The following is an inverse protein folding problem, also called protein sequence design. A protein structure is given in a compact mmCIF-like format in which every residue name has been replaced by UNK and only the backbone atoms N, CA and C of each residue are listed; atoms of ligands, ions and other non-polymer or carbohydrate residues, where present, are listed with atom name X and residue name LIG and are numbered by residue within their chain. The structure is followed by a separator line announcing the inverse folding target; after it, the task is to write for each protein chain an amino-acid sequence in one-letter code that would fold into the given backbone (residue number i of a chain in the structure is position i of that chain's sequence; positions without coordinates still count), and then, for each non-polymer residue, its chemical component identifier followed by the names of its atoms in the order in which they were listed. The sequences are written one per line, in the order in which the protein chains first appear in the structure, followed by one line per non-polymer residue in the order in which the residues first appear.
data_IF_054050912092
#
_entry.id   IF_054050912092
#
_cell.length_a   1.000
_cell.length_b   1.000
_cell.length_c   1.000
_cell.angle_alpha   90.00
_cell.angle_beta   90.00
_cell.angle_gamma   90.00
#
_symmetry.space_group_name_H-M   'P 1'
#
loop_
_entity.id
_entity.type
_entity.pdbx_description
1 polymer ?
#
# COMPACT_ATOMS: atom_id res chain seq x y z
N UNK A 1 42.89 -86.31 22.93
CA UNK A 1 43.74 -86.27 22.11
C UNK A 1 44.03 -85.25 21.19
N UNK A 2 45.38 -84.81 20.91
CA UNK A 2 45.85 -83.72 20.14
C UNK A 2 45.12 -82.48 20.06
N UNK A 3 45.66 -81.09 20.80
CA UNK A 3 46.74 -80.50 19.85
C UNK A 3 46.75 -79.78 18.60
N UNK A 4 46.67 -78.06 19.07
CA UNK A 4 47.55 -77.63 17.57
C UNK A 4 46.62 -76.90 16.41
N UNK A 5 46.10 -75.36 17.01
CA UNK A 5 46.81 -74.58 15.61
C UNK A 5 47.17 -73.13 16.36
N UNK A 6 47.88 -72.60 16.22
CA UNK A 6 48.60 -71.41 15.77
C UNK A 6 47.90 -70.90 14.76
N UNK A 7 47.57 -69.49 14.83
CA UNK A 7 47.86 -68.02 14.35
C UNK A 7 46.78 -66.81 14.97
N UNK A 8 47.62 -65.77 15.13
CA UNK A 8 48.40 -65.12 14.42
C UNK A 8 47.37 -64.51 13.47
N UNK A 9 47.07 -62.84 13.67
CA UNK A 9 46.84 -61.88 12.81
C UNK A 9 46.34 -60.79 13.59
N UNK A 10 46.61 -59.50 13.96
CA UNK A 10 46.23 -58.49 14.35
C UNK A 10 45.40 -57.88 12.57
N UNK A 11 44.40 -57.28 13.15
CA UNK A 11 44.04 -56.13 11.92
C UNK A 11 42.66 -55.29 12.65
N UNK A 12 43.29 -54.34 13.22
CA UNK A 12 41.97 -53.38 13.57
C UNK A 12 41.39 -52.96 12.63
N UNK A 13 40.06 -52.82 12.82
CA UNK A 13 39.05 -51.98 12.08
C UNK A 13 38.77 -51.35 12.65
N UNK A 14 38.82 -50.38 13.28
CA UNK A 14 37.80 -48.89 13.35
C UNK A 14 37.38 -48.44 12.30
N UNK A 15 35.72 -48.26 12.73
CA UNK A 15 34.51 -47.91 12.05
C UNK A 15 34.68 -46.32 12.25
N UNK A 16 35.00 -45.86 11.20
CA UNK A 16 34.92 -44.17 11.19
C UNK A 16 33.66 -43.68 11.37
N UNK A 17 33.58 -43.00 12.57
CA UNK A 17 32.05 -42.55 12.66
C UNK A 17 31.99 -41.14 11.80
N UNK A 18 31.01 -41.25 10.75
CA UNK A 18 30.80 -40.45 9.88
C UNK A 18 30.48 -39.02 10.51
N UNK A 19 31.61 -38.19 10.61
CA UNK A 19 31.21 -36.31 11.23
C UNK A 19 30.48 -36.19 9.93
N UNK A 20 28.88 -35.30 10.59
CA UNK A 20 27.95 -34.88 10.10
C UNK A 20 28.55 -33.19 9.92
N UNK A 21 29.10 -33.02 9.21
CA UNK A 21 29.41 -31.72 8.59
C UNK A 21 27.90 -31.06 8.37
N UNK A 22 27.56 -30.27 9.35
CA UNK A 22 26.52 -29.39 9.12
C UNK A 22 27.08 -28.07 8.93
N UNK A 23 26.38 -27.31 7.56
CA UNK A 23 26.86 -26.56 6.76
C UNK A 23 26.15 -25.04 7.35
N UNK A 24 27.42 -24.31 8.18
CA UNK A 24 26.67 -23.44 8.81
C UNK A 24 26.87 -22.03 7.58
N UNK A 25 25.35 -21.71 7.32
CA UNK A 25 25.22 -20.73 6.56
C UNK A 25 25.04 -19.17 7.06
N UNK A 26 25.58 -18.41 6.69
CA UNK A 26 26.24 -16.91 7.62
C UNK A 26 24.77 -16.16 7.09
N UNK A 27 23.83 -16.35 8.77
CA UNK A 27 23.38 -14.95 9.17
C UNK A 27 23.21 -14.05 8.19
N UNK A 28 22.27 -13.71 7.29
CA UNK A 28 22.52 -12.08 6.98
C UNK A 28 21.53 -11.55 7.49
N UNK A 29 22.20 -10.28 7.98
CA UNK A 29 21.31 -9.31 8.84
C UNK A 29 19.94 -9.07 7.91
N UNK A 30 18.92 -9.34 8.74
CA UNK A 30 17.86 -8.83 8.04
C UNK A 30 17.80 -7.39 8.65
N UNK A 31 17.75 -6.21 7.52
CA UNK A 31 17.07 -5.35 8.08
C UNK A 31 15.62 -4.96 7.88
N UNK A 32 15.18 -5.21 9.04
CA UNK A 32 14.01 -4.73 8.81
C UNK A 32 13.87 -3.05 8.87
N UNK A 33 13.07 -2.95 7.85
CA UNK A 33 12.70 -1.38 7.37
C UNK A 33 11.26 -1.34 8.75
N UNK A 34 12.19 -0.69 9.55
CA UNK A 34 10.48 -0.08 10.37
C UNK A 34 9.78 1.04 9.24
N UNK A 35 8.76 0.39 9.22
CA UNK A 35 7.57 1.42 8.55
C UNK A 35 7.05 2.41 9.69
N UNK A 36 7.51 3.36 10.05
CA UNK A 36 7.38 4.03 10.83
C UNK A 36 6.37 4.42 10.14
N UNK A 37 5.13 4.43 10.40
CA UNK A 37 3.51 5.18 10.05
C UNK A 37 3.85 6.50 10.24
N UNK A 38 3.32 7.10 9.57
CA UNK A 38 3.49 8.93 10.48
C UNK A 38 2.30 8.47 11.15
N UNK A 39 3.14 8.66 12.46
CA UNK A 39 2.12 9.30 13.88
C UNK A 39 1.96 10.58 13.46
N UNK A 40 0.47 10.86 13.46
CA UNK A 40 -0.39 12.14 13.18
C UNK A 40 -0.43 12.32 14.68
N UNK A 41 0.63 12.91 15.73
CA UNK A 41 0.63 13.26 16.65
C UNK A 41 -0.65 14.22 17.20
N UNK A 42 -1.64 13.15 17.98
CA UNK A 42 -3.00 14.25 18.20
C UNK A 42 -2.61 15.26 18.73
N UNK A 43 -2.04 15.08 19.75
CA UNK A 43 -1.26 16.47 20.47
C UNK A 43 -0.77 17.94 20.09
N UNK A 44 -0.05 17.39 19.04
CA UNK A 44 0.37 18.43 17.80
C UNK A 44 -0.84 19.09 17.34
N UNK A 45 -1.59 17.76 16.42
CA UNK A 45 -2.63 18.00 15.52
C UNK A 45 -3.71 19.26 16.79
N UNK A 46 -4.32 18.71 18.20
CA UNK A 46 -4.88 19.46 18.84
C UNK A 46 -4.64 20.80 18.96
N UNK A 47 -3.29 21.18 19.28
CA UNK A 47 -2.68 22.26 19.41
C UNK A 47 -2.52 23.36 18.01
N UNK A 48 -2.69 22.71 17.01
CA UNK A 48 -2.66 23.43 15.92
C UNK A 48 -3.96 23.92 15.33
N UNK A 49 -4.77 23.28 16.08
CA UNK A 49 -6.39 23.06 16.14
C UNK A 49 -6.82 24.27 16.82
N UNK A 50 -6.46 24.27 17.49
CA UNK A 50 -6.77 25.63 19.16
C UNK A 50 -6.49 26.74 18.48
N UNK A 51 -4.92 26.83 17.58
CA UNK A 51 -4.24 28.10 17.22
C UNK A 51 -5.33 28.84 16.54
N UNK A 52 -5.46 27.50 14.84
CA UNK A 52 -5.87 27.66 13.73
C UNK A 52 -7.41 27.84 14.32
N UNK A 53 -8.35 27.60 15.32
CA UNK A 53 -9.99 27.84 15.34
C UNK A 53 -9.44 29.17 16.25
N UNK A 54 -8.96 29.86 16.96
CA UNK A 54 -8.85 30.96 17.61
C UNK A 54 -9.00 32.41 16.57
N UNK A 55 -7.39 31.95 15.37
CA UNK A 55 -6.93 32.72 14.04
C UNK A 55 -8.54 33.09 13.25
N UNK A 56 -9.58 31.44 13.00
CA UNK A 56 -10.40 31.60 12.37
C UNK A 56 -11.56 32.00 12.82
N UNK A 57 -11.66 32.28 14.25
CA UNK A 57 -13.13 32.85 14.69
C UNK A 57 -12.11 34.30 14.87
N UNK A 58 -11.19 35.01 15.16
CA UNK A 58 -11.30 36.16 15.08
C UNK A 58 -11.64 36.95 13.68
N UNK A 59 -10.89 36.13 12.60
CA UNK A 59 -11.34 36.42 11.15
C UNK A 59 -13.05 36.36 11.04
N UNK A 60 -13.86 35.30 11.64
CA UNK A 60 -14.95 35.12 11.51
C UNK A 60 -15.81 36.12 11.73
N UNK A 61 -15.62 36.31 13.64
CA UNK A 61 -16.04 37.49 13.96
C UNK A 61 -16.39 38.82 12.86
N UNK A 62 -14.76 39.33 12.52
CA UNK A 62 -15.02 40.58 11.74
C UNK A 62 -15.25 40.48 10.30
N UNK A 63 -15.69 39.29 10.11
CA UNK A 63 -16.67 39.25 8.71
C UNK A 63 -17.61 38.95 8.77
N UNK A 64 -18.52 38.80 10.13
CA UNK A 64 -19.93 38.68 10.61
C UNK A 64 -20.04 39.87 10.69
N UNK A 65 -19.48 40.59 10.89
CA UNK A 65 -20.03 42.30 11.46
C UNK A 65 -20.05 43.00 10.02
N UNK A 66 -19.66 42.70 9.52
CA UNK A 66 -19.56 42.99 7.92
C UNK A 66 -20.30 42.54 6.72
N UNK A 67 -20.75 41.74 7.03
CA UNK A 67 -22.14 40.92 6.34
C UNK A 67 -23.24 41.26 6.98
N UNK A 68 -24.32 42.09 5.84
CA UNK A 68 -25.28 43.09 6.10
C UNK A 68 -26.28 41.51 5.78
N UNK A 69 -26.05 40.75 4.87
CA UNK A 69 -26.63 39.70 5.00
C UNK A 69 -27.12 38.10 5.52
N UNK A 70 -26.91 38.66 7.12
CA UNK A 70 -26.87 37.31 8.23
C UNK A 70 -27.63 35.81 7.59
N UNK A 71 -28.76 36.00 7.44
CA UNK A 71 -29.65 34.91 7.08
C UNK A 71 -28.90 33.88 5.96
N UNK A 72 -28.36 34.50 4.83
CA UNK A 72 -27.55 33.64 3.88
C UNK A 72 -26.50 33.42 4.13
N UNK A 73 -25.87 33.82 5.06
CA UNK A 73 -24.62 33.17 5.78
C UNK A 73 -24.73 32.03 6.78
N UNK A 74 -25.73 32.22 7.59
CA UNK A 74 -26.02 31.10 8.31
C UNK A 74 -26.44 29.97 7.21
N UNK A 75 -27.22 30.21 6.35
CA UNK A 75 -27.64 28.93 5.96
C UNK A 75 -26.32 28.47 4.94
N UNK A 76 -25.32 29.05 4.34
CA UNK A 76 -23.99 28.81 3.88
C UNK A 76 -23.43 27.97 4.79
N UNK A 77 -23.12 28.22 6.21
CA UNK A 77 -22.68 27.79 6.89
C UNK A 77 -22.97 25.88 7.52
N UNK A 78 -24.39 26.46 7.87
CA UNK A 78 -25.20 25.13 8.23
C UNK A 78 -25.22 24.16 7.06
N UNK A 79 -25.23 24.75 5.40
CA UNK A 79 -25.39 23.77 4.31
C UNK A 79 -23.55 22.72 4.64
N UNK A 80 -22.80 24.24 4.58
CA UNK A 80 -21.34 23.55 4.57
C UNK A 80 -20.87 22.57 6.12
N UNK A 81 -21.54 23.23 7.04
CA UNK A 81 -21.24 21.64 8.05
C UNK A 81 -22.11 20.42 8.00
N UNK A 82 -23.19 20.39 7.54
CA UNK A 82 -23.98 19.10 6.79
C UNK A 82 -23.27 18.09 5.99
N UNK A 83 -22.96 19.12 4.59
CA UNK A 83 -22.29 18.61 3.72
C UNK A 83 -21.04 18.15 4.13
N UNK A 84 -20.03 18.89 5.20
CA UNK A 84 -18.90 18.00 5.61
C UNK A 84 -19.18 17.23 6.56
N UNK A 85 -19.96 16.63 7.34
CA UNK A 85 -21.00 15.82 8.19
C UNK A 85 -21.17 14.64 7.33
N UNK A 86 -21.66 14.68 6.36
CA UNK A 86 -21.87 13.61 5.30
C UNK A 86 -20.54 13.21 4.99
N UNK A 87 -19.57 13.83 4.21
CA UNK A 87 -18.33 13.73 3.67
C UNK A 87 -17.53 12.79 4.77
N UNK A 88 -17.28 13.53 5.96
CA UNK A 88 -16.23 12.69 6.92
C UNK A 88 -17.32 10.99 7.25
N UNK A 89 -18.49 11.24 7.68
CA UNK A 89 -19.38 10.01 7.40
C UNK A 89 -19.53 8.86 6.65
N UNK A 90 -19.19 9.28 5.38
CA UNK A 90 -18.64 8.47 4.32
C UNK A 90 -17.08 7.91 4.52
N UNK A 91 -16.27 8.93 4.65
CA UNK A 91 -15.01 8.40 4.79
C UNK A 91 -14.33 7.91 5.82
N UNK A 92 -15.44 7.56 6.80
CA UNK A 92 -15.60 6.79 8.15
C UNK A 92 -16.31 5.66 8.29
N UNK A 93 -17.23 5.05 7.06
CA UNK A 93 -17.51 4.38 6.84
C UNK A 93 -16.61 3.48 5.78
N UNK A 94 -16.17 4.22 4.46
CA UNK A 94 -15.00 3.56 3.74
C UNK A 94 -13.89 3.16 4.55
N UNK A 95 -13.42 3.94 5.80
CA UNK A 95 -12.18 3.15 6.26
C UNK A 95 -12.67 1.97 7.14
N UNK A 96 -13.65 1.57 7.49
CA UNK A 96 -14.35 0.74 8.08
C UNK A 96 -14.82 -0.45 7.16
N UNK A 97 -15.17 -0.64 5.72
CA UNK A 97 -15.31 -1.44 5.09
C UNK A 97 -13.55 -2.03 4.08
N UNK A 98 -13.55 -3.26 4.95
CA UNK A 98 -12.35 -3.92 3.67
C UNK A 98 -12.89 -4.08 2.63
N UNK A 99 -13.66 -4.10 2.23
CA UNK A 99 -14.50 -4.49 1.45
C UNK A 99 -13.79 -3.96 0.20
N UNK A 100 -13.51 -2.44 0.24
CA UNK A 100 -13.39 -1.19 -0.74
C UNK A 100 -11.75 -1.54 -1.28
N UNK A 101 -11.15 -2.35 -0.97
CA UNK A 101 -9.74 -2.72 -0.96
C UNK A 101 -9.62 -3.73 -2.34
N UNK A 102 -10.87 -5.01 -2.01
CA UNK A 102 -11.26 -6.21 -2.70
C UNK A 102 -12.07 -5.90 -3.75
N UNK A 103 -12.88 -4.42 -3.95
CA UNK A 103 -13.20 -4.34 -5.20
C UNK A 103 -12.86 -3.78 -5.60
N UNK A 104 -11.93 -2.55 -5.73
CA UNK A 104 -10.83 -1.91 -6.29
C UNK A 104 -9.83 -3.00 -7.02
N UNK A 105 -9.64 -4.08 -6.75
CA UNK A 105 -8.86 -5.14 -6.53
C UNK A 105 -9.39 -6.05 -7.80
N UNK A 106 -10.80 -5.89 -7.51
CA UNK A 106 -11.71 -7.23 -8.46
C UNK A 106 -12.10 -6.34 -9.65
N UNK A 107 -12.44 -4.83 -9.95
CA UNK A 107 -12.64 -4.19 -10.93
C UNK A 107 -10.97 -3.89 -11.33
N UNK A 108 -9.36 -3.97 -10.99
CA UNK A 108 -8.82 -3.89 -11.66
C UNK A 108 -8.48 -5.23 -12.02
N UNK A 109 -8.57 -6.51 -11.81
CA UNK A 109 -8.48 -7.57 -11.95
C UNK A 109 -9.67 -7.51 -13.71
N UNK A 110 -10.96 -6.81 -13.51
CA UNK A 110 -11.93 -7.32 -14.69
C UNK A 110 -11.29 -6.39 -15.48
N UNK A 111 -11.09 -5.59 -15.02
CA UNK A 111 -10.65 -4.31 -16.27
C UNK A 111 -9.66 -5.00 -16.80
N UNK A 112 -8.45 -5.35 -16.39
CA UNK A 112 -7.20 -5.79 -16.77
C UNK A 112 -7.50 -6.97 -17.90
N UNK A 113 -8.45 -7.73 -17.13
CA UNK A 113 -8.66 -9.51 -18.09
C UNK A 113 -9.52 -8.84 -19.16
N UNK A 114 -10.77 -8.44 -18.92
CA UNK A 114 -11.59 -7.55 -20.03
C UNK A 114 -10.56 -6.80 -21.47
N UNK A 115 -9.42 -5.71 -20.61
CA UNK A 115 -9.08 -5.13 -22.00
C UNK A 115 -7.69 -5.80 -22.80
N UNK A 116 -7.43 -7.31 -22.34
CA UNK A 116 -6.50 -7.97 -22.50
C UNK A 116 -6.99 -9.08 -23.23
N UNK A 117 -8.16 -9.35 -22.92
CA UNK A 117 -9.14 -10.37 -23.67
C UNK A 117 -9.48 -9.45 -25.02
N UNK A 118 -9.87 -8.41 -24.93
CA UNK A 118 -10.28 -7.28 -26.36
C UNK A 118 -9.61 -6.65 -26.70
N UNK A 119 -8.65 -6.42 -26.56
CA UNK A 119 -7.21 -5.69 -27.37
C UNK A 119 -5.85 -6.12 -27.70
N UNK A 120 -5.66 -7.52 -26.60
CA UNK A 120 -4.63 -7.92 -26.83
C UNK A 120 -4.63 -9.17 -27.69
N UNK A 121 -6.08 -9.98 -27.53
CA UNK A 121 -6.02 -11.38 -28.02
C UNK A 121 -6.73 -10.94 -29.71
N UNK A 122 -7.73 -10.54 -29.74
CA UNK A 122 -8.61 -9.95 -30.90
C UNK A 122 -7.97 -9.20 -32.13
N UNK A 123 -8.08 -9.96 -33.42
CA UNK A 123 -6.37 -9.28 -33.97
C UNK A 123 -6.78 -7.94 -34.34
N UNK A 124 -8.14 -7.33 -34.96
CA UNK A 124 -8.24 -6.32 -35.49
C UNK A 124 -8.33 -4.76 -34.48
N UNK A 125 -8.18 -5.14 -33.08
CA UNK A 125 -8.44 -4.05 -32.00
C UNK A 125 -7.30 -3.87 -31.57
N UNK A 126 -6.08 -4.90 -31.78
CA UNK A 126 -4.33 -4.79 -31.53
C UNK A 126 -4.03 -3.57 -32.28
N UNK A 127 -4.42 -3.37 -33.53
CA UNK A 127 -3.52 -2.60 -34.68
C UNK A 127 -4.03 -1.10 -34.49
N UNK A 128 -5.82 -1.25 -33.93
CA UNK A 128 -5.77 0.46 -33.28
C UNK A 128 -5.49 1.00 -32.13
N UNK A 129 -4.90 0.19 -31.43
CA UNK A 129 -4.26 0.29 -30.15
C UNK A 129 -3.10 0.46 -30.75
N UNK A 130 -2.16 0.27 -31.39
CA UNK A 130 -1.18 0.57 -31.92
C UNK A 130 -1.00 1.96 -32.34
N UNK A 131 -2.15 2.06 -33.22
CA UNK A 131 -1.81 3.48 -34.44
C UNK A 131 -2.70 4.44 -32.84
N UNK A 132 -3.16 4.30 -32.20
CA UNK A 132 -3.78 5.23 -31.14
C UNK A 132 -2.64 5.61 -29.71
N UNK A 133 -1.95 4.63 -29.80
CA UNK A 133 -0.44 4.74 -28.45
C UNK A 133 0.62 5.45 -28.92
N UNK A 134 0.42 5.26 -31.02
CA UNK A 134 2.02 6.24 -31.74
C UNK A 134 0.94 7.84 -31.78
N UNK A 135 0.03 7.95 -32.05
CA UNK A 135 -0.69 9.12 -32.03
C UNK A 135 -0.39 9.64 -30.39
N UNK A 136 -0.65 9.22 -29.58
CA UNK A 136 -0.72 9.64 -27.83
C UNK A 136 1.08 10.34 -28.05
N UNK A 137 1.86 8.95 -28.37
CA UNK A 137 3.00 9.61 -28.50
C UNK A 137 4.06 10.60 -28.67
N UNK A 138 3.05 10.39 -30.00
CA UNK A 138 3.58 12.05 -30.91
C UNK A 138 2.97 13.25 -30.26
N UNK A 139 1.80 13.17 -29.72
CA UNK A 139 1.80 14.52 -29.41
C UNK A 139 1.62 14.55 -27.66
N UNK A 140 2.36 13.90 -26.92
CA UNK A 140 3.29 14.66 -25.82
C UNK A 140 4.40 14.47 -26.14
N UNK A 141 4.97 13.99 -26.78
CA UNK A 141 7.03 14.07 -27.03
C UNK A 141 7.02 15.08 -28.13
N UNK A 142 5.73 15.48 -28.80
CA UNK A 142 6.33 15.84 -30.20
C UNK A 142 6.68 14.98 -31.22
N UNK A 143 6.48 14.67 -32.42
CA UNK A 143 6.79 13.66 -33.33
C UNK A 143 8.24 13.62 -32.87
N UNK A 144 8.78 12.60 -32.57
CA UNK A 144 9.87 11.95 -32.51
C UNK A 144 10.34 11.57 -33.94
#
# INVERSE_FOLDING_TARGET
MALLARQAARAGLARPTAARRTLALPSRPVVRANATKPAIDADELKEKATVFANDTAAALKERWEKTEDKPAAVLVISGTVVALSLALSVVNVVDKIPVVSSLIELVGISVTGWFTYRYLTVGPDRDELFVTIKELVNKIYGKL
#
